data_IF_967910745882
#
_entry.id   IF_967910745882
#
_cell.length_a   1.000
_cell.length_b   1.000
_cell.length_c   1.000
_cell.angle_alpha   90.00
_cell.angle_beta   90.00
_cell.angle_gamma   90.00
#
_symmetry.space_group_name_H-M   'P 1'
#
loop_
_entity.id
_entity.type
_entity.pdbx_description
1 polymer ?
#
# COMPACT_ATOMS: atom_id res chain seq x y z
N UNK A 1 -4.96 19.54 -13.47
CA UNK A 1 -4.85 19.83 -14.94
C UNK A 1 -5.77 21.17 -15.22
N UNK A 2 -6.03 22.07 -14.28
CA UNK A 2 -6.59 23.39 -14.52
C UNK A 2 -6.43 24.61 -16.02
N UNK A 3 -7.16 25.21 -16.57
CA UNK A 3 -7.01 25.51 -17.52
C UNK A 3 -5.50 27.22 -17.49
N UNK A 4 -5.36 27.75 -16.07
CA UNK A 4 -4.40 28.29 -15.97
C UNK A 4 -3.34 27.62 -15.82
N UNK A 5 -2.87 26.00 -15.39
CA UNK A 5 -2.16 25.46 -15.52
C UNK A 5 -1.44 25.09 -16.44
N UNK A 6 -2.33 24.43 -17.62
CA UNK A 6 -1.58 24.20 -18.87
C UNK A 6 -1.56 25.47 -19.65
N UNK A 7 -2.23 26.79 -19.68
CA UNK A 7 -1.64 27.91 -20.40
C UNK A 7 -0.19 27.80 -19.80
N UNK A 8 0.36 28.44 -18.65
CA UNK A 8 1.36 28.41 -17.61
C UNK A 8 2.41 27.88 -18.24
N UNK A 9 2.04 26.41 -18.55
CA UNK A 9 3.15 25.45 -19.13
C UNK A 9 3.19 25.58 -20.31
N UNK A 10 2.48 25.86 -21.34
CA UNK A 10 2.72 26.65 -22.55
C UNK A 10 3.60 27.16 -22.78
N UNK A 11 3.84 28.48 -22.02
CA UNK A 11 4.33 29.27 -22.04
C UNK A 11 6.01 28.74 -21.92
N UNK A 12 6.24 27.81 -20.71
CA UNK A 12 7.56 27.41 -20.48
C UNK A 12 8.00 26.82 -21.72
N UNK A 13 7.26 25.76 -22.20
CA UNK A 13 8.13 24.99 -23.09
C UNK A 13 8.27 26.49 -24.38
N UNK A 14 7.28 27.30 -24.63
CA UNK A 14 7.72 28.05 -25.69
C UNK A 14 8.83 28.59 -25.43
N UNK A 15 9.29 28.82 -23.66
CA UNK A 15 10.03 29.83 -22.98
C UNK A 15 11.62 28.76 -23.63
N UNK A 16 11.34 27.41 -23.40
CA UNK A 16 12.49 26.34 -23.74
C UNK A 16 12.32 26.17 -24.99
N UNK A 17 11.61 26.34 -26.26
CA UNK A 17 11.68 26.28 -27.34
C UNK A 17 12.77 27.08 -28.35
N UNK A 18 12.65 28.18 -27.49
CA UNK A 18 13.13 29.76 -27.74
C UNK A 18 14.62 29.81 -27.45
N UNK A 19 14.96 29.11 -26.23
CA UNK A 19 16.21 28.77 -26.32
C UNK A 19 17.10 27.59 -27.00
N UNK A 20 16.19 26.87 -26.98
CA UNK A 20 16.80 25.83 -28.36
C UNK A 20 17.68 26.47 -29.52
N UNK A 21 16.52 27.05 -30.01
CA UNK A 21 16.50 27.68 -30.89
C UNK A 21 17.95 29.09 -31.30
N UNK A 22 18.10 29.45 -30.00
CA UNK A 22 19.25 30.41 -29.41
C UNK A 22 20.37 29.38 -29.33
N UNK A 23 20.14 28.39 -28.96
CA UNK A 23 20.94 27.51 -28.99
C UNK A 23 21.44 27.14 -30.13
N UNK A 24 21.11 26.83 -31.18
CA UNK A 24 21.59 26.07 -32.10
C UNK A 24 22.17 27.28 -33.26
N UNK A 25 21.43 28.71 -33.26
CA UNK A 25 21.70 30.29 -33.80
C UNK A 25 23.28 30.13 -33.52
N UNK A 26 23.41 30.49 -32.18
CA UNK A 26 24.64 30.73 -31.56
C UNK A 26 25.98 29.04 -32.15
N UNK A 27 25.63 28.05 -32.07
CA UNK A 27 26.76 27.07 -32.52
C UNK A 27 27.01 27.24 -34.22
N UNK A 28 25.80 27.74 -35.05
CA UNK A 28 25.72 28.53 -36.41
C UNK A 28 27.06 29.04 -36.84
N UNK A 29 27.02 30.07 -35.41
CA UNK A 29 28.09 31.22 -35.71
C UNK A 29 28.84 30.96 -35.10
N UNK A 30 29.60 29.55 -34.48
CA UNK A 30 30.84 29.49 -34.07
C UNK A 30 31.35 29.71 -32.41
N UNK A 31 30.31 30.19 -31.96
CA UNK A 31 29.98 29.95 -30.25
C UNK A 31 29.33 29.63 -29.65
N UNK A 32 30.17 28.41 -29.46
CA UNK A 32 29.78 26.48 -28.95
C UNK A 32 29.70 26.90 -27.60
N UNK A 33 30.65 27.73 -27.03
CA UNK A 33 30.27 27.79 -25.23
C UNK A 33 29.06 28.55 -24.92
N UNK A 34 28.75 29.46 -25.56
CA UNK A 34 27.72 29.86 -24.87
C UNK A 34 26.27 28.63 -25.88
N UNK A 35 26.22 28.37 -26.55
CA UNK A 35 25.47 27.45 -27.58
C UNK A 35 25.32 26.23 -26.09
N UNK A 36 26.29 25.60 -25.80
CA UNK A 36 26.35 24.84 -24.93
C UNK A 36 25.62 25.37 -23.39
N UNK A 37 26.19 26.73 -23.52
CA UNK A 37 24.99 26.75 -22.05
C UNK A 37 23.48 27.17 -22.47
N UNK A 38 23.26 27.31 -23.19
CA UNK A 38 21.62 27.89 -23.58
C UNK A 38 21.47 26.19 -23.87
N UNK A 39 21.64 25.21 -24.50
CA UNK A 39 21.75 24.05 -24.55
C UNK A 39 20.92 23.61 -23.03
N UNK A 40 22.29 23.31 -22.41
CA UNK A 40 21.83 23.29 -21.27
C UNK A 40 21.08 23.70 -20.22
N UNK A 41 20.48 24.63 -20.40
CA UNK A 41 19.37 25.91 -19.92
C UNK A 41 18.28 24.93 -20.50
N UNK A 42 17.97 24.85 -21.61
CA UNK A 42 16.91 24.24 -22.20
C UNK A 42 16.57 22.53 -21.49
N UNK A 43 17.67 21.75 -21.37
CA UNK A 43 17.84 20.17 -21.22
C UNK A 43 17.01 20.21 -19.72
N UNK A 44 17.81 21.19 -18.74
CA UNK A 44 17.36 21.16 -17.18
C UNK A 44 15.78 21.74 -16.96
N UNK A 45 15.00 21.81 -17.96
CA UNK A 45 13.61 21.92 -18.07
C UNK A 45 12.65 20.13 -17.95
N UNK A 46 12.40 20.07 -16.99
CA UNK A 46 11.82 18.80 -16.39
C UNK A 46 13.02 18.00 -15.16
N UNK A 47 13.46 18.48 -15.46
CA UNK A 47 14.91 18.04 -14.59
C UNK A 47 14.40 18.54 -13.17
N UNK A 48 14.26 17.49 -12.11
CA UNK A 48 14.22 17.99 -10.80
C UNK A 48 14.53 16.79 -9.76
N UNK A 49 15.19 17.04 -8.46
CA UNK A 49 15.81 16.23 -7.67
C UNK A 49 14.59 16.36 -6.56
N UNK A 50 14.10 15.63 -5.51
CA UNK A 50 13.94 15.86 -4.20
C UNK A 50 14.90 15.73 -3.06
N UNK A 51 15.26 16.68 -1.90
CA UNK A 51 16.61 16.14 -0.79
C UNK A 51 16.35 15.61 -0.04
N UNK A 52 16.89 14.96 0.83
CA UNK A 52 17.11 15.01 2.25
C UNK A 52 15.94 15.15 3.01
N UNK A 53 15.80 16.41 3.21
CA UNK A 53 14.63 16.88 4.21
C UNK A 53 13.22 17.33 3.21
N UNK A 54 13.30 16.91 2.25
CA UNK A 54 11.65 17.39 1.39
C UNK A 54 12.34 18.31 0.91
N UNK A 55 12.83 18.70 0.37
CA UNK A 55 13.24 20.24 -0.20
C UNK A 55 12.76 19.24 -1.92
N UNK A 56 11.89 20.03 -2.76
CA UNK A 56 11.83 19.81 -4.11
C UNK A 56 12.58 20.98 -4.54
N UNK A 57 13.82 20.40 -5.68
CA UNK A 57 14.94 21.26 -6.67
C UNK A 57 14.46 20.99 -8.24
N UNK A 58 14.04 21.83 -8.53
CA UNK A 58 14.49 22.12 -9.78
C UNK A 58 15.87 22.65 -10.52
N UNK A 59 16.30 21.74 -11.61
CA UNK A 59 17.41 21.62 -12.06
C UNK A 59 17.49 22.54 -13.35
N UNK A 60 16.13 23.09 -13.49
CA UNK A 60 15.68 24.15 -15.03
C UNK A 60 17.25 25.78 -14.08
N UNK A 61 17.51 26.29 -15.31
CA UNK A 61 18.03 27.43 -15.36
C UNK A 61 16.86 28.77 -14.89
N UNK A 62 15.74 28.67 -14.62
CA UNK A 62 14.46 29.51 -14.40
C UNK A 62 15.07 29.79 -12.75
N UNK A 63 15.04 28.15 -12.28
CA UNK A 63 14.97 28.00 -10.98
C UNK A 63 15.69 28.77 -10.26
N UNK A 64 17.62 28.42 -10.50
CA UNK A 64 18.66 29.19 -10.24
C UNK A 64 18.87 30.61 -10.73
N UNK A 65 18.12 31.09 -11.84
CA UNK A 65 17.62 32.56 -12.16
C UNK A 65 16.90 33.36 -11.10
N UNK A 66 15.96 32.59 -10.89
CA UNK A 66 15.21 33.42 -9.47
C UNK A 66 15.70 32.85 -8.28
N UNK A 67 16.13 32.30 -7.98
CA UNK A 67 17.57 32.02 -6.76
C UNK A 67 18.47 32.71 -6.95
N UNK A 68 19.21 33.55 -7.39
CA UNK A 68 20.03 34.15 -7.47
C UNK A 68 19.75 36.04 -7.57
N UNK A 69 18.16 35.87 -8.34
CA UNK A 69 17.46 37.20 -8.04
C UNK A 69 17.42 37.27 -6.67
N UNK A 70 16.62 36.36 -6.18
CA UNK A 70 16.31 36.49 -4.54
C UNK A 70 17.49 36.43 -3.42
N UNK A 71 18.86 36.60 -4.30
CA UNK A 71 19.96 37.36 -3.57
C UNK A 71 20.69 35.74 -3.24
N UNK A 72 20.99 35.04 -3.70
CA UNK A 72 21.58 33.85 -3.45
C UNK A 72 21.54 33.05 -2.00
N UNK A 73 20.36 33.13 -1.11
CA UNK A 73 20.14 32.95 -0.10
C UNK A 73 18.79 32.01 0.12
N UNK A 74 19.20 30.79 0.86
CA UNK A 74 18.34 29.69 0.61
C UNK A 74 18.30 28.62 -0.42
N UNK A 75 17.19 27.94 -0.40
CA UNK A 75 17.38 27.03 -1.61
C UNK A 75 16.36 27.15 -2.87
N UNK A 76 17.54 26.82 -3.84
CA UNK A 76 16.78 27.20 -5.80
C UNK A 76 15.11 26.90 -5.60
N UNK A 77 14.36 27.52 -5.67
CA UNK A 77 12.80 27.58 -5.86
C UNK A 77 12.45 27.52 -7.23
N UNK A 78 11.72 26.36 -7.82
CA UNK A 78 11.05 26.52 -8.70
C UNK A 78 10.17 28.15 -9.18
N UNK A 79 10.16 28.58 -10.34
CA UNK A 79 9.56 29.70 -10.90
C UNK A 79 8.17 29.26 -10.57
N UNK A 80 7.40 28.30 -11.02
CA UNK A 80 6.17 27.72 -10.98
C UNK A 80 6.08 27.03 -10.13
N UNK A 81 5.59 26.39 -9.23
CA UNK A 81 5.56 24.67 -8.74
C UNK A 81 4.99 24.20 -9.09
N UNK A 82 3.81 24.94 -10.16
CA UNK A 82 2.30 24.17 -10.48
C UNK A 82 2.91 23.62 -11.64
N UNK A 83 3.84 24.12 -12.50
CA UNK A 83 4.49 23.70 -13.70
C UNK A 83 5.56 22.73 -13.60
N UNK A 84 6.34 23.08 -12.67
CA UNK A 84 7.85 22.18 -12.34
C UNK A 84 7.36 20.90 -11.75
N UNK A 85 6.55 20.85 -11.12
CA UNK A 85 6.23 19.21 -10.37
C UNK A 85 5.23 18.47 -11.20
N UNK A 86 4.19 18.81 -12.71
CA UNK A 86 3.35 18.78 -12.79
C UNK A 86 3.70 18.46 -14.56
N UNK A 87 5.20 18.99 -15.16
CA UNK A 87 4.98 19.08 -16.63
C UNK A 87 4.63 17.64 -16.85
N UNK A 88 5.08 16.17 -16.89
CA UNK A 88 5.00 15.46 -17.38
C UNK A 88 3.36 14.99 -17.03
N UNK A 89 2.44 15.21 -16.26
CA UNK A 89 0.79 15.31 -16.70
C UNK A 89 0.53 15.86 -17.74
N UNK A 90 1.05 17.13 -17.95
CA UNK A 90 0.79 17.96 -19.24
C UNK A 90 1.50 17.59 -20.51
N UNK A 91 2.24 16.94 -20.68
CA UNK A 91 2.83 16.17 -21.96
C UNK A 91 2.03 14.81 -22.13
N UNK A 92 1.34 14.30 -21.10
CA UNK A 92 0.76 12.96 -20.91
C UNK A 92 -0.87 13.27 -21.20
N UNK A 93 -1.21 14.33 -20.84
CA UNK A 93 -2.70 14.73 -21.34
C UNK A 93 -2.56 15.00 -23.28
N UNK A 94 -2.13 15.81 -23.47
CA UNK A 94 -1.73 16.14 -24.79
C UNK A 94 -1.41 14.30 -25.60
N UNK A 95 -0.77 13.57 -25.24
CA UNK A 95 -0.65 12.00 -25.94
C UNK A 95 -1.46 11.47 -25.81
N UNK A 96 -2.30 11.45 -24.40
CA UNK A 96 -3.44 11.02 -24.40
C UNK A 96 -4.23 11.24 -24.97
N UNK A 97 -4.75 12.59 -25.78
CA UNK A 97 -5.79 12.95 -26.67
C UNK A 97 -5.29 12.79 -27.88
N UNK A 98 -3.95 13.04 -28.62
CA UNK A 98 -3.80 12.66 -29.68
C UNK A 98 -3.50 11.39 -29.62
N UNK A 99 -3.87 10.32 -28.74
CA UNK A 99 -3.56 8.29 -28.88
C UNK A 99 -5.79 8.40 -28.73
N UNK A 100 -6.25 9.08 -28.07
CA UNK A 100 -7.64 9.09 -28.45
C UNK A 100 -8.12 9.17 -29.87
N UNK A 101 -7.79 9.74 -30.76
CA UNK A 101 -7.78 10.34 -32.20
C UNK A 101 -8.19 11.98 -32.24
N UNK A 102 -7.48 12.55 -31.50
CA UNK A 102 -8.18 13.92 -31.29
C UNK A 102 -7.18 15.41 -31.56
N UNK A 103 -6.99 15.86 -31.76
CA UNK A 103 -5.89 17.23 -32.05
C UNK A 103 -6.05 17.88 -30.88
N UNK A 104 -4.53 17.62 -30.39
CA UNK A 104 -4.11 18.38 -29.08
C UNK A 104 -4.57 19.93 -29.44
N UNK A 105 -4.34 20.66 -30.90
CA UNK A 105 -4.25 21.94 -30.51
C UNK A 105 -5.99 22.56 -30.20
N UNK A 106 -7.01 21.63 -30.09
CA UNK A 106 -8.28 21.91 -29.45
C UNK A 106 -7.57 21.62 -28.09
N UNK A 107 -6.98 21.39 -27.43
CA UNK A 107 -6.53 21.49 -25.70
C UNK A 107 -6.19 22.92 -25.36
N UNK A 108 -5.59 24.15 -26.30
CA UNK A 108 -5.04 25.30 -26.44
C UNK A 108 -5.97 25.92 -26.46
N UNK A 109 -7.03 25.48 -27.54
CA UNK A 109 -8.27 26.32 -27.95
C UNK A 109 -9.46 26.18 -26.71
N UNK A 110 -9.24 25.13 -26.18
CA UNK A 110 -10.48 25.10 -24.92
C UNK A 110 -9.78 26.01 -23.39
N UNK A 111 -8.33 25.83 -23.49
CA UNK A 111 -7.76 26.67 -22.48
C UNK A 111 -7.93 28.72 -22.77
N UNK A 112 -7.83 28.64 -24.05
CA UNK A 112 -8.10 30.15 -24.17
C UNK A 112 -9.68 30.49 -23.71
N UNK A 113 -10.30 29.57 -24.51
CA UNK A 113 -11.50 30.00 -24.15
C UNK A 113 -11.80 30.46 -22.71
N UNK A 114 -11.98 28.84 -21.98
CA UNK A 114 -11.97 29.06 -20.81
C UNK A 114 -11.49 29.93 -19.51
N UNK A 115 -10.02 30.72 -20.04
CA UNK A 115 -9.86 32.14 -19.63
C UNK A 115 -10.33 33.40 -19.94
N UNK A 116 -10.66 33.09 -21.33
CA UNK A 116 -11.26 34.42 -21.65
C UNK A 116 -12.57 34.51 -20.73
N UNK A 117 -13.62 32.94 -20.73
CA UNK A 117 -14.53 33.04 -19.99
C UNK A 117 -14.26 33.15 -18.70
N UNK A 118 -13.15 33.72 -17.90
CA UNK A 118 -13.09 33.66 -16.25
C UNK A 118 -12.74 32.61 -15.60
N UNK A 119 -12.89 31.25 -16.26
CA UNK A 119 -12.86 30.38 -15.77
C UNK A 119 -11.27 29.21 -15.54
N UNK A 120 -10.83 29.95 -15.67
CA UNK A 120 -8.82 29.86 -15.76
C UNK A 120 -8.52 28.51 -14.73
N UNK A 121 -9.68 28.25 -13.81
CA UNK A 121 -9.43 27.27 -12.84
C UNK A 121 -9.94 25.97 -13.40
N UNK A 122 -10.79 25.91 -14.06
CA UNK A 122 -11.85 24.92 -14.88
C UNK A 122 -10.87 23.54 -14.89
N UNK A 123 -11.20 22.36 -14.86
CA UNK A 123 -10.76 21.62 -14.92
C UNK A 123 -10.57 20.83 -16.33
N UNK A 124 -9.37 20.70 -17.47
CA UNK A 124 -9.64 20.10 -18.39
C UNK A 124 -9.97 19.16 -18.78
N UNK A 125 -9.90 18.06 -18.01
CA UNK A 125 -10.23 16.56 -17.75
C UNK A 125 -11.95 16.39 -17.92
N UNK A 126 -12.82 17.42 -17.08
CA UNK A 126 -14.02 17.63 -17.00
C UNK A 126 -14.56 18.17 -18.94
N UNK A 127 -13.85 18.61 -19.94
CA UNK A 127 -14.32 18.89 -20.80
C UNK A 127 -13.80 18.13 -22.15
N UNK A 128 -12.71 17.70 -22.13
CA UNK A 128 -11.50 16.96 -23.57
C UNK A 128 -11.85 15.21 -23.23
N UNK A 129 -12.12 14.95 -21.63
CA UNK A 129 -12.76 13.55 -21.69
C UNK A 129 -13.93 13.45 -21.97
N UNK A 130 -14.93 12.81 -23.56
CA UNK A 130 -15.78 12.47 -23.52
C UNK A 130 -16.90 11.62 -22.16
N UNK A 131 -15.97 11.16 -21.41
CA UNK A 131 -16.88 10.49 -20.21
C UNK A 131 -15.47 10.32 -19.24
N UNK A 132 -16.40 11.00 -18.22
CA UNK A 132 -15.79 10.84 -16.88
C UNK A 132 -15.94 9.54 -16.32
N UNK A 133 -14.79 8.70 -15.67
CA UNK A 133 -15.15 7.55 -15.34
C UNK A 133 -16.15 7.63 -14.17
N UNK A 134 -17.39 7.03 -14.32
CA UNK A 134 -17.93 7.15 -13.33
C UNK A 134 -18.18 6.77 -12.23
N UNK A 135 -16.79 5.77 -12.03
CA UNK A 135 -16.63 5.25 -10.66
C UNK A 135 -15.39 6.29 -10.56
N UNK A 136 -14.83 7.49 -10.58
CA UNK A 136 -14.30 7.83 -9.75
C UNK A 136 -15.21 8.77 -8.42
N UNK A 137 -15.42 7.95 -7.47
CA UNK A 137 -15.89 7.60 -6.33
C UNK A 137 -14.61 8.69 -5.65
N UNK A 138 -14.62 9.88 -5.22
CA UNK A 138 -13.25 10.12 -4.45
C UNK A 138 -14.09 10.26 -3.35
N UNK A 139 -12.93 8.95 -2.97
CA UNK A 139 -12.73 8.77 -1.67
C UNK A 139 -12.15 9.54 -0.36
N UNK A 140 -13.48 10.31 -0.14
CA UNK A 140 -12.84 11.17 0.93
C UNK A 140 -12.16 10.86 2.77
N UNK A 141 -10.68 11.26 2.59
CA UNK A 141 -9.69 10.42 3.44
C UNK A 141 -9.49 11.61 4.51
N UNK A 142 -10.48 11.72 5.63
CA UNK A 142 -10.13 12.31 6.82
C UNK A 142 -8.54 12.25 7.32
N UNK A 143 -7.80 13.47 7.04
CA UNK A 143 -5.96 13.12 7.40
C UNK A 143 -6.51 13.63 8.49
N UNK A 144 -5.52 13.19 9.63
CA UNK A 144 -5.83 14.28 11.02
C UNK A 144 -4.06 13.91 11.11
N UNK A 145 -3.74 14.70 12.27
CA UNK A 145 -2.18 14.69 12.92
C UNK A 145 -2.10 13.77 14.27
N UNK A 146 -3.46 13.68 14.60
CA UNK A 146 -3.44 12.85 15.79
C UNK A 146 -2.87 11.21 15.81
N UNK A 147 -1.35 10.91 16.70
CA UNK A 147 -1.08 9.71 16.46
C UNK A 147 -2.00 8.54 16.95
N UNK A 148 -1.53 7.52 16.72
CA UNK A 148 -1.77 6.17 17.55
C UNK A 148 -0.75 5.85 18.34
N UNK A 149 -0.88 5.56 19.76
CA UNK A 149 0.53 4.87 20.29
C UNK A 149 1.11 3.62 19.64
N UNK A 150 2.24 3.44 20.19
CA UNK A 150 2.95 1.96 19.49
C UNK A 150 2.52 1.07 19.97
N UNK A 151 2.85 0.14 19.40
CA UNK A 151 2.34 -1.95 20.00
C UNK A 151 3.81 -1.80 20.36
N UNK A 152 3.68 -2.50 21.72
CA UNK A 152 4.29 -3.14 22.74
C UNK A 152 4.85 -4.57 22.59
N UNK A 153 6.35 -4.60 21.97
CA UNK A 153 6.78 -5.75 22.09
C UNK A 153 6.46 -6.72 23.11
N UNK A 154 6.22 -8.47 22.67
CA UNK A 154 6.80 -9.21 23.57
C UNK A 154 7.88 -9.08 24.01
N UNK A 155 8.31 -9.28 25.06
CA UNK A 155 10.15 -9.71 25.51
C UNK A 155 10.24 -10.74 25.34
N UNK A 156 9.53 -12.30 24.79
CA UNK A 156 9.83 -13.25 24.35
C UNK A 156 10.01 -13.32 23.19
N UNK A 157 10.20 -12.27 21.96
CA UNK A 157 10.15 -12.25 21.05
C UNK A 157 11.54 -12.49 20.47
N UNK A 158 11.90 -13.40 19.33
CA UNK A 158 11.29 -14.04 18.65
C UNK A 158 10.40 -14.99 18.98
N UNK A 159 8.94 -15.60 18.58
CA UNK A 159 8.09 -16.13 19.26
C UNK A 159 8.36 -17.84 18.16
N UNK A 160 8.66 -17.32 17.11
CA UNK A 160 9.05 -18.80 16.19
C UNK A 160 10.38 -17.65 15.25
N UNK A 161 11.39 -19.18 14.92
CA UNK A 161 12.24 -19.08 14.71
C UNK A 161 12.75 -20.20 13.54
N UNK A 162 13.41 -19.94 12.38
CA UNK A 162 13.55 -21.31 11.50
C UNK A 162 14.41 -22.22 12.68
N UNK A 163 13.67 -23.56 11.72
CA UNK A 163 14.19 -24.91 12.61
C UNK A 163 15.45 -25.43 11.88
N UNK A 164 16.33 -25.59 12.62
CA UNK A 164 17.62 -26.43 12.00
C UNK A 164 17.39 -27.66 11.62
N UNK A 165 17.69 -28.07 10.28
CA UNK A 165 17.45 -30.16 10.02
C UNK A 165 16.27 -29.90 9.18
N UNK A 166 15.26 -28.90 9.37
CA UNK A 166 13.84 -28.90 8.59
C UNK A 166 14.04 -29.09 7.30
N UNK A 167 13.43 -29.69 6.54
CA UNK A 167 13.66 -29.44 5.22
C UNK A 167 12.88 -28.48 4.28
N UNK A 168 11.67 -28.29 4.75
CA UNK A 168 10.40 -26.73 4.60
C UNK A 168 10.87 -25.60 5.54
N UNK A 169 11.30 -25.32 6.73
CA UNK A 169 11.42 -24.50 7.22
C UNK A 169 12.87 -23.90 8.02
N UNK A 170 13.73 -24.49 7.90
CA UNK A 170 15.26 -24.09 8.18
C UNK A 170 16.11 -23.27 7.79
N UNK A 171 15.40 -22.05 6.59
CA UNK A 171 15.85 -21.07 6.38
C UNK A 171 15.34 -19.84 7.21
N UNK A 172 13.82 -19.53 6.98
CA UNK A 172 12.88 -18.53 7.19
C UNK A 172 11.64 -18.95 7.37
N UNK A 173 11.04 -18.59 8.29
CA UNK A 173 9.89 -18.23 8.96
C UNK A 173 9.01 -17.25 9.38
N UNK A 174 8.03 -16.71 8.54
CA UNK A 174 7.50 -15.02 7.92
C UNK A 174 6.18 -15.03 8.36
N UNK A 175 5.88 -13.89 8.06
CA UNK A 175 4.53 -13.46 7.55
C UNK A 175 3.25 -14.15 8.05
N UNK A 176 2.84 -14.36 9.42
CA UNK A 176 1.72 -15.88 9.87
C UNK A 176 0.20 -14.49 9.79
N UNK A 177 -0.59 -15.50 9.35
CA UNK A 177 -1.40 -15.37 9.64
C UNK A 177 -2.26 -15.35 10.95
N UNK A 178 -3.12 -15.12 11.29
CA UNK A 178 -3.19 -15.71 12.87
C UNK A 178 -5.13 -15.72 13.14
N UNK A 179 -4.95 -16.94 13.68
CA UNK A 179 -6.87 -17.15 13.81
C UNK A 179 -7.11 -17.61 15.18
N UNK A 180 -7.56 -16.38 16.17
CA UNK A 180 -8.60 -17.28 17.79
C UNK A 180 -9.49 -18.08 17.30
N UNK A 181 -9.59 -19.35 17.93
CA UNK A 181 -10.76 -19.95 18.56
C UNK A 181 -10.53 -19.99 19.92
N UNK A 182 -11.35 -19.52 20.59
CA UNK A 182 -11.65 -19.73 22.56
C UNK A 182 -9.82 -19.21 22.62
N UNK A 183 -9.44 -20.02 23.71
CA UNK A 183 -8.67 -20.10 24.60
C UNK A 183 -7.06 -20.19 23.64
N UNK A 184 -6.80 -20.97 22.39
CA UNK A 184 -6.10 -20.45 21.41
C UNK A 184 -5.68 -19.62 20.24
N UNK A 185 -4.48 -19.64 19.95
CA UNK A 185 -4.07 -18.58 18.67
C UNK A 185 -3.46 -19.32 18.01
N UNK A 186 -4.22 -19.88 16.55
CA UNK A 186 -3.14 -20.64 15.45
C UNK A 186 -2.99 -19.44 14.38
N UNK A 187 -1.12 -19.65 14.60
CA UNK A 187 -0.45 -18.99 13.60
C UNK A 187 -0.14 -19.63 12.54
N UNK A 188 -0.92 -19.51 11.25
CA UNK A 188 -0.35 -19.64 9.76
C UNK A 188 0.55 -19.00 9.25
N UNK A 189 1.54 -19.87 9.34
CA UNK A 189 3.23 -18.98 8.80
C UNK A 189 4.01 -19.38 7.48
N UNK A 190 3.87 -18.36 7.00
CA UNK A 190 5.40 -18.71 5.48
C UNK A 190 6.40 -19.47 6.31
N UNK A 191 7.01 -20.30 5.36
CA UNK A 191 8.30 -20.79 5.80
C UNK A 191 8.96 -21.11 4.47
N UNK A 192 10.29 -20.66 4.62
CA UNK A 192 10.83 -21.37 3.40
C UNK A 192 12.24 -22.68 4.22
N UNK A 193 12.68 -23.62 3.46
CA UNK A 193 13.51 -24.45 3.16
C UNK A 193 14.32 -24.81 2.64
N UNK A 194 14.94 -25.95 2.38
CA UNK A 194 16.18 -26.40 1.71
C UNK A 194 15.48 -26.50 0.67
N UNK A 195 14.63 -26.40 -0.05
CA UNK A 195 13.93 -26.44 -1.75
C UNK A 195 14.07 -24.75 -1.96
N UNK A 196 13.72 -23.71 -1.36
CA UNK A 196 13.87 -22.30 -1.46
C UNK A 196 11.80 -22.28 -2.04
N UNK A 197 11.24 -23.11 -1.70
CA UNK A 197 9.90 -22.67 -1.59
C UNK A 197 9.32 -22.28 -0.42
N UNK A 198 8.36 -21.78 -0.29
CA UNK A 198 7.35 -21.43 0.12
C UNK A 198 6.47 -22.33 0.34
N UNK A 199 6.46 -22.59 1.98
CA UNK A 199 4.96 -23.18 2.18
C UNK A 199 4.39 -22.97 3.19
N UNK A 200 2.94 -23.19 4.26
CA UNK A 200 2.25 -22.64 4.87
C UNK A 200 2.35 -23.90 6.16
N UNK A 201 2.79 -22.95 7.22
CA UNK A 201 2.78 -24.33 8.06
C UNK A 201 1.54 -23.47 9.25
N UNK A 202 1.87 -24.14 10.57
CA UNK A 202 1.00 -24.06 11.51
C UNK A 202 1.45 -24.23 12.74
N UNK A 203 1.14 -23.11 13.90
CA UNK A 203 1.45 -23.14 15.37
C UNK A 203 0.35 -22.82 15.78
N UNK A 204 0.18 -23.13 17.09
CA UNK A 204 -0.73 -23.08 18.07
C UNK A 204 0.22 -22.72 19.17
N UNK A 205 -0.54 -21.35 19.75
CA UNK A 205 -0.34 -20.77 20.95
C UNK A 205 -1.17 -20.19 21.61
N UNK A 206 -0.74 -19.84 22.87
CA UNK A 206 -1.70 -19.29 24.85
C UNK A 206 -2.07 -17.97 24.14
N UNK A 207 -1.49 -17.29 22.65
CA UNK A 207 -1.53 -15.81 22.61
C UNK A 207 -0.08 -14.98 23.18
N UNK A 208 1.19 -16.16 23.48
CA UNK A 208 2.54 -15.55 23.75
C UNK A 208 3.18 -17.01 23.53
N UNK A 209 3.27 -17.71 23.61
CA UNK A 209 3.97 -19.30 24.03
C UNK A 209 3.52 -20.18 22.88
N UNK A 210 4.51 -20.32 22.23
CA UNK A 210 3.89 -21.41 21.29
C UNK A 210 3.50 -22.99 22.28
N UNK A 211 2.15 -23.47 22.32
CA UNK A 211 1.99 -24.77 22.67
C UNK A 211 2.62 -25.74 21.53
N UNK A 212 2.17 -25.68 20.10
CA UNK A 212 2.51 -26.77 19.68
C UNK A 212 2.41 -25.96 17.96
N UNK A 213 3.84 -26.86 17.42
CA UNK A 213 4.42 -26.50 15.89
C UNK A 213 4.22 -28.06 15.18
N UNK A 214 3.59 -27.74 14.49
CA UNK A 214 3.37 -28.56 13.57
C UNK A 214 4.25 -29.16 12.41
N UNK A 215 4.72 -30.34 12.50
CA UNK A 215 6.18 -30.70 11.62
C UNK A 215 6.49 -30.53 10.66
N UNK A 216 4.89 -30.89 9.65
CA UNK A 216 4.14 -31.10 8.35
C UNK A 216 3.79 -29.44 7.99
N UNK A 217 3.67 -29.25 6.72
CA UNK A 217 2.94 -27.96 5.98
C UNK A 217 1.77 -28.43 6.11
N UNK A 218 1.14 -27.52 6.24
CA UNK A 218 -0.59 -27.54 6.31
C UNK A 218 -1.24 -26.98 4.93
N UNK A 219 0.01 -26.39 3.81
CA UNK A 219 -0.34 -25.78 2.34
C UNK A 219 1.20 -25.71 1.56
N UNK A 220 1.10 -26.52 0.74
CA UNK A 220 2.51 -26.60 0.02
C UNK A 220 2.06 -27.05 -2.02
N UNK A 221 2.72 -26.33 -2.54
CA UNK A 221 2.66 -25.71 -3.75
C UNK A 221 1.87 -27.18 -4.60
N UNK A 222 1.09 -27.07 -5.27
CA UNK A 222 0.34 -28.12 -6.01
C UNK A 222 -0.36 -27.33 -7.19
N UNK A 223 -0.42 -26.19 -7.83
CA UNK A 223 -0.86 -25.88 -8.43
C UNK A 223 0.67 -25.19 -9.54
N UNK A 224 0.48 -24.22 -10.80
CA UNK A 224 1.51 -24.27 -11.95
C UNK A 224 1.40 -22.99 -11.13
N UNK A 225 0.58 -22.02 -10.83
CA UNK A 225 0.17 -20.54 -10.41
C UNK A 225 1.08 -20.84 -9.17
N UNK A 226 1.49 -21.38 -8.17
CA UNK A 226 1.65 -21.67 -6.48
C UNK A 226 3.05 -22.26 -6.54
N UNK A 227 3.70 -22.79 -7.82
CA UNK A 227 4.88 -23.37 -8.01
C UNK A 227 6.46 -22.76 -7.18
N UNK A 228 6.11 -21.49 -7.22
CA UNK A 228 7.26 -21.40 -6.38
C UNK A 228 7.10 -20.82 -4.92
N UNK A 229 5.93 -20.87 -4.75
CA UNK A 229 4.98 -20.69 -3.34
C UNK A 229 3.80 -20.35 -3.04
N UNK A 230 3.50 -20.72 -1.78
CA UNK A 230 2.20 -20.10 -0.88
C UNK A 230 2.65 -19.11 0.06
N UNK A 231 2.17 -17.85 0.08
CA UNK A 231 2.70 -17.38 0.42
C UNK A 231 2.00 -16.02 1.86
N UNK A 232 2.07 -15.44 2.60
CA UNK A 232 1.60 -14.38 3.50
C UNK A 232 -0.05 -14.68 3.74
N UNK A 233 -0.45 -15.60 4.29
CA UNK A 233 -1.65 -16.28 4.59
C UNK A 233 -2.36 -15.35 5.67
N UNK A 234 -3.60 -14.95 5.20
CA UNK A 234 -4.57 -14.28 6.30
C UNK A 234 -5.68 -15.06 6.30
N UNK A 235 -6.33 -15.12 7.51
CA UNK A 235 -7.58 -16.34 7.94
C UNK A 235 -8.18 -15.41 8.35
N UNK A 236 -9.75 -16.17 7.78
CA UNK A 236 -11.13 -15.71 8.33
C UNK A 236 -11.76 -16.51 8.66
N UNK A 237 -12.34 -16.78 9.02
CA UNK A 237 -13.88 -17.66 9.21
C UNK A 237 -15.39 -16.56 8.71
N UNK A 238 -16.12 -17.51 8.30
CA UNK A 238 -16.96 -16.99 7.22
C UNK A 238 -17.83 -18.20 7.59
N UNK A 239 -19.06 -18.35 7.92
CA UNK A 239 -20.18 -19.24 8.78
C UNK A 239 -19.15 -20.29 9.34
N UNK A 240 -19.45 -21.93 8.71
CA UNK A 240 -18.67 -23.15 9.23
C UNK A 240 -17.05 -23.31 8.75
N UNK A 241 -16.73 -22.37 8.03
CA UNK A 241 -15.30 -22.78 6.99
C UNK A 241 -14.52 -21.37 7.34
N UNK A 242 -13.18 -21.99 7.41
CA UNK A 242 -11.95 -21.23 7.70
C UNK A 242 -11.42 -21.20 5.92
N UNK A 243 -11.47 -19.67 5.81
CA UNK A 243 -10.50 -19.17 4.53
C UNK A 243 -9.48 -18.68 4.51
N UNK A 244 -8.59 -19.19 3.99
CA UNK A 244 -6.96 -18.46 3.86
C UNK A 244 -6.72 -17.85 2.64
N UNK A 245 -6.74 -16.56 3.09
CA UNK A 245 -6.07 -15.95 1.67
C UNK A 245 -4.78 -15.67 1.34
N UNK A 246 -3.92 -16.27 0.48
CA UNK A 246 -2.77 -16.42 0.25
C UNK A 246 -2.29 -15.86 -1.00
N UNK A 247 -1.07 -16.01 -1.14
CA UNK A 247 -0.42 -15.41 -2.55
C UNK A 247 0.23 -16.32 -3.09
N UNK A 248 -0.50 -16.88 -4.66
CA UNK A 248 -0.11 -17.61 -4.99
C UNK A 248 1.32 -17.14 -5.96
N UNK A 249 2.57 -18.13 -5.96
CA UNK A 249 3.78 -17.25 -6.46
C UNK A 249 4.52 -18.65 -7.82
N UNK A 250 4.27 -18.00 -9.29
CA UNK A 250 4.90 -18.49 -10.00
C UNK A 250 6.27 -18.35 -10.24
N UNK A 251 6.90 -17.42 -9.38
CA UNK A 251 8.53 -17.27 -9.82
C UNK A 251 7.98 -16.07 -10.95
N UNK A 252 7.11 -15.40 -12.30
CA UNK A 252 6.93 -14.42 -12.80
C UNK A 252 5.59 -13.58 -11.98
N UNK A 253 5.04 -14.01 -11.74
CA UNK A 253 4.10 -13.41 -11.27
C UNK A 253 3.08 -13.74 -9.81
N UNK A 254 2.72 -13.38 -8.89
CA UNK A 254 2.19 -13.02 -7.34
C UNK A 254 0.95 -12.74 -7.99
N UNK A 255 -0.26 -14.04 -7.42
CA UNK A 255 -1.66 -14.08 -7.54
C UNK A 255 -1.78 -14.40 -6.22
N UNK A 256 -3.18 -13.41 -5.87
CA UNK A 256 -4.10 -13.60 -4.37
C UNK A 256 -5.05 -14.84 -5.13
N UNK A 257 -4.45 -16.30 -4.28
CA UNK A 257 -5.58 -17.43 -4.24
C UNK A 257 -5.80 -17.86 -3.04
N UNK A 258 -7.09 -18.76 -3.09
CA UNK A 258 -8.10 -18.80 -1.85
C UNK A 258 -7.93 -20.58 -1.64
N UNK A 259 -7.74 -20.85 -0.62
CA UNK A 259 -8.11 -21.92 0.12
C UNK A 259 -9.18 -21.98 1.68
N UNK A 260 -9.79 -23.31 1.79
CA UNK A 260 -10.88 -23.13 2.99
C UNK A 260 -11.00 -24.81 3.24
N UNK A 261 -11.04 -24.42 4.44
CA UNK A 261 -11.17 -25.93 5.48
C UNK A 261 -12.56 -25.46 6.54
N UNK A 262 -12.46 -27.03 6.98
CA UNK A 262 -14.08 -26.94 7.53
C UNK A 262 -13.86 -26.31 9.26
N UNK A 263 -14.61 -25.64 9.65
CA UNK A 263 -14.25 -25.01 11.23
C UNK A 263 -13.86 -26.27 12.23
N UNK A 264 -15.18 -27.31 12.13
CA UNK A 264 -15.32 -27.85 13.05
C UNK A 264 -14.24 -29.34 13.03
N UNK A 265 -13.63 -29.80 11.66
CA UNK A 265 -12.45 -30.42 11.32
C UNK A 265 -11.12 -30.08 11.68
N UNK A 266 -11.05 -28.55 11.45
CA UNK A 266 -9.85 -27.85 12.02
C UNK A 266 -10.05 -27.81 13.42
N UNK A 267 -10.38 -27.84 14.09
CA UNK A 267 -11.16 -27.59 15.78
C UNK A 267 -10.94 -29.05 16.49
N UNK A 268 -10.79 -29.94 15.81
CA UNK A 268 -10.28 -31.31 16.13
C UNK A 268 -9.65 -32.09 15.49
N UNK A 269 -8.59 -31.15 15.14
CA UNK A 269 -7.27 -31.08 14.96
C UNK A 269 -7.08 -31.94 13.04
N UNK A 270 -8.00 -31.75 11.99
CA UNK A 270 -7.54 -32.15 11.30
C UNK A 270 -7.00 -30.76 10.27
N UNK A 271 -5.46 -30.57 10.74
CA UNK A 271 -5.27 -29.26 10.33
C UNK A 271 -4.63 -29.56 8.17
N UNK A 272 -4.97 -30.40 7.98
CA UNK A 272 -4.16 -30.77 6.67
C UNK A 272 -5.36 -30.69 4.92
N UNK A 273 -7.24 -30.99 5.90
CA UNK A 273 -8.04 -30.63 4.87
C UNK A 273 -8.21 -29.75 4.25
N UNK A 274 -7.14 -28.79 3.38
CA UNK A 274 -7.79 -27.68 2.55
C UNK A 274 -7.81 -28.02 1.32
N UNK A 275 -8.81 -26.89 0.89
CA UNK A 275 -9.76 -26.92 -0.39
C UNK A 275 -9.21 -26.23 -1.24
N UNK A 276 -8.59 -25.64 -1.87
CA UNK A 276 -8.28 -24.66 -3.05
C UNK A 276 -9.26 -24.50 -4.02
N UNK A 277 -10.10 -22.56 -3.49
CA UNK A 277 -10.92 -22.91 -4.16
C UNK A 277 -10.62 -21.84 -5.67
N UNK A 278 -9.16 -21.60 -5.54
CA UNK A 278 -9.04 -21.03 -7.03
C UNK A 278 -7.89 -19.97 -6.72
N UNK A 279 -7.92 -19.00 -7.82
CA UNK A 279 -7.31 -17.47 -8.21
C UNK A 279 -8.38 -16.79 -7.88
N UNK A 280 -8.53 -15.95 -6.64
CA UNK A 280 -8.89 -14.33 -6.24
C UNK A 280 -9.47 -13.68 -7.83
N UNK A 281 -8.01 -13.26 -8.49
CA UNK A 281 -7.97 -12.89 -9.68
C UNK A 281 -7.15 -13.20 -10.89
N UNK A 282 -7.19 -13.31 -11.73
CA UNK A 282 -6.29 -14.14 -12.59
C UNK A 282 -5.99 -13.32 -13.19
N UNK A 283 -4.53 -13.23 -13.68
CA UNK A 283 -3.33 -12.76 -14.46
C UNK A 283 -3.33 -11.27 -14.22
N UNK A 284 -3.17 -10.97 -12.80
CA UNK A 284 -3.15 -9.77 -12.36
C UNK A 284 -1.73 -10.16 -10.81
N UNK A 285 -1.09 -9.14 -11.31
CA UNK A 285 -0.08 -9.09 -10.00
C UNK A 285 -0.79 -8.26 -9.16
N UNK A 286 -1.13 -9.00 -7.84
CA UNK A 286 -1.75 -8.97 -6.70
C UNK A 286 -1.64 -9.27 -5.36
N UNK A 287 -1.51 -8.80 -4.45
CA UNK A 287 -0.70 -9.28 -3.38
C UNK A 287 -1.80 -8.66 -1.90
N UNK A 288 -1.54 -8.53 -0.68
CA UNK A 288 -2.06 -8.77 0.84
C UNK A 288 -3.54 -8.15 0.27
N UNK A 289 -4.05 -9.30 0.14
CA UNK A 289 -5.54 -9.15 0.17
C UNK A 289 -6.22 -10.08 1.34
N UNK A 290 -7.12 -9.19 1.74
CA UNK A 290 -7.72 -10.00 3.36
C UNK A 290 -9.72 -9.50 2.67
N UNK A 291 -10.23 -10.85 3.15
CA UNK A 291 -11.77 -10.82 3.63
C UNK A 291 -12.24 -10.22 4.73
N UNK A 292 -13.18 -9.45 4.26
CA UNK A 292 -14.09 -9.37 6.01
C UNK A 292 -15.28 -10.32 6.60
N UNK A 293 -15.70 -10.50 7.72
CA UNK A 293 -15.55 -12.13 8.02
C UNK A 293 -17.56 -11.20 7.86
N UNK A 294 -18.01 -10.55 7.76
CA UNK A 294 -19.74 -11.05 7.30
C UNK A 294 -19.61 -9.87 5.88
N UNK A 295 -20.63 -9.71 5.37
CA UNK A 295 -21.44 -9.26 4.14
C UNK A 295 -21.82 -7.47 4.95
N UNK A 296 -21.05 -6.99 3.74
CA UNK A 296 -21.65 -5.30 3.77
C UNK A 296 -22.76 -5.16 2.98
N UNK A 297 -23.69 -4.69 2.77
CA UNK A 297 -25.00 -4.44 2.46
C UNK A 297 -24.98 -5.52 1.02
N UNK A 298 -25.37 -6.24 1.65
CA UNK A 298 -25.39 -7.52 1.21
C UNK A 298 -23.79 -8.29 0.27
N UNK A 299 -23.09 -7.85 0.41
CA UNK A 299 -22.11 -7.99 -0.52
C UNK A 299 -20.54 -8.19 0.48
N UNK A 300 -20.14 -9.49 0.41
CA UNK A 300 -18.43 -9.70 0.56
C UNK A 300 -17.50 -8.75 0.29
N UNK A 301 -16.95 -8.53 1.21
CA UNK A 301 -15.55 -7.26 0.92
C UNK A 301 -14.34 -7.87 0.39
N UNK A 302 -13.61 -7.33 -0.05
CA UNK A 302 -12.41 -7.97 -0.16
C UNK A 302 -11.07 -6.54 -0.14
N UNK A 303 -10.72 -6.60 0.58
CA UNK A 303 -9.15 -5.65 0.18
C UNK A 303 -8.07 -6.17 -0.05
N UNK A 304 -7.53 -5.65 -1.20
CA UNK A 304 -6.09 -6.61 -1.59
C UNK A 304 -5.67 -5.55 -2.69
N UNK A 305 -4.25 -5.40 -3.04
CA UNK A 305 -3.55 -4.66 -3.83
C UNK A 305 -2.83 -4.99 -4.89
N UNK A 306 -3.20 -4.43 -5.77
CA UNK A 306 -2.21 -4.21 -7.01
C UNK A 306 -1.38 -2.82 -6.85
N UNK A 307 -0.31 -3.10 -6.69
CA UNK A 307 0.71 -1.95 -6.24
C UNK A 307 0.78 -0.70 -6.99
N UNK A 308 0.66 0.55 -6.04
CA UNK A 308 1.43 1.14 -5.21
C UNK A 308 -0.16 1.27 -4.26
N UNK A 309 -0.82 0.58 -4.43
CA UNK A 309 -2.12 1.18 -3.74
C UNK A 309 -3.19 0.44 -3.16
N UNK A 310 -3.97 0.01 -2.53
CA UNK A 310 -4.90 -0.63 -1.56
C UNK A 310 -6.08 -0.60 -2.40
N UNK A 311 -6.81 -1.32 -2.77
CA UNK A 311 -8.22 -1.50 -3.74
C UNK A 311 -9.35 -2.31 -2.60
N UNK A 312 -10.41 -2.28 -3.25
CA UNK A 312 -11.77 -2.71 -2.60
C UNK A 312 -12.28 -3.62 -3.36
N UNK A 313 -12.86 -4.81 -3.43
CA UNK A 313 -13.70 -5.47 -4.55
C UNK A 313 -15.15 -6.18 -3.70
N UNK A 314 -16.24 -5.88 -4.25
CA UNK A 314 -17.34 -6.15 -3.69
C UNK A 314 -17.89 -7.26 -4.59
N UNK A 315 -18.35 -8.53 -4.08
CA UNK A 315 -18.90 -9.30 -4.53
C UNK A 315 -20.23 -10.39 -3.77
N UNK A 316 -20.81 -10.63 -4.66
CA UNK A 316 -22.26 -11.37 -3.96
C UNK A 316 -21.86 -13.07 -3.32
N UNK A 317 -21.08 -13.31 -3.95
CA UNK A 317 -20.90 -15.17 -3.73
C UNK A 317 -18.97 -15.05 -3.20
N UNK A 318 -18.75 -15.69 -2.58
CA UNK A 318 -16.77 -16.36 -2.67
C UNK A 318 -17.03 -16.96 -3.52
N UNK A 319 -16.76 -16.84 -5.23
CA UNK A 319 -16.40 -17.62 -6.25
C UNK A 319 -15.62 -16.85 -7.00
N UNK A 320 -14.46 -17.98 -7.08
CA UNK A 320 -13.29 -17.83 -7.52
C UNK A 320 -13.18 -17.79 -9.32
N UNK A 321 -12.72 -17.17 -10.24
CA UNK A 321 -11.84 -15.55 -10.37
C UNK A 321 -13.41 -14.63 -9.80
N UNK A 322 -13.19 -14.13 -9.04
CA UNK A 322 -14.14 -12.40 -8.92
C UNK A 322 -13.72 -11.65 -10.34
N UNK A 323 -14.91 -11.01 -10.82
CA UNK A 323 -14.86 -10.51 -11.87
C UNK A 323 -15.55 -9.59 -11.94
N UNK A 324 -15.98 -8.56 -10.71
CA UNK A 324 -16.61 -7.44 -10.18
C UNK A 324 -15.56 -6.55 -10.75
N UNK A 325 -15.81 -5.28 -10.03
CA UNK A 325 -15.13 -3.68 -10.45
C UNK A 325 -14.12 -3.76 -9.17
N UNK A 326 -13.11 -3.32 -9.35
CA UNK A 326 -12.25 -2.30 -8.18
C UNK A 326 -11.90 -1.50 -8.66
N UNK A 327 -11.68 -0.76 -6.97
CA UNK A 327 -11.98 0.39 -7.23
C UNK A 327 -10.71 0.78 -5.93
N UNK A 328 -9.79 1.86 -6.22
CA UNK A 328 -8.30 2.29 -5.15
C UNK A 328 -9.34 3.27 -4.19
N UNK A 329 -9.48 2.58 -3.34
CA UNK A 329 -9.64 3.19 -1.57
C UNK A 329 -8.03 4.26 -0.91
N UNK A 330 -7.25 3.69 -1.25
CA UNK A 330 -6.25 4.51 -0.08
C UNK A 330 -4.94 3.89 -1.36
N UNK A 331 -3.80 5.62 -1.54
CA UNK A 331 -2.69 5.36 -2.11
C UNK A 331 -1.71 5.63 -0.65
N UNK A 332 -0.15 5.17 -1.36
CA UNK A 332 0.91 5.69 -0.52
C UNK A 332 0.63 7.20 -0.41
N UNK A 333 0.86 7.86 0.79
CA UNK A 333 1.10 9.31 1.22
C UNK A 333 2.32 10.07 0.62
N UNK A 334 2.24 11.12 -0.34
CA UNK A 334 2.89 12.45 -0.75
C UNK A 334 3.95 12.21 0.31
N UNK A 335 5.04 12.77 -0.61
CA UNK A 335 6.36 13.23 0.32
C UNK A 335 7.46 11.93 0.91
N UNK A 336 8.16 12.19 1.74
CA UNK A 336 8.64 10.83 2.74
C UNK A 336 7.77 10.19 3.66
N UNK A 337 6.87 10.42 3.83
CA UNK A 337 6.15 9.91 4.89
C UNK A 337 6.50 8.40 4.97
N UNK A 338 6.13 7.44 6.24
CA UNK A 338 7.15 6.11 6.46
C UNK A 338 6.35 5.22 5.26
N UNK A 339 5.02 5.56 4.44
CA UNK A 339 4.42 4.67 3.72
C UNK A 339 3.74 5.71 2.23
N UNK A 340 5.40 6.34 2.19
CA UNK A 340 5.04 7.16 0.76
C UNK A 340 5.27 6.10 -0.98
N UNK A 341 6.11 4.61 -0.81
CA UNK A 341 6.33 4.19 -1.93
C UNK A 341 5.21 2.90 -1.87
N UNK A 342 4.95 2.15 -1.06
CA UNK A 342 4.03 1.11 -1.55
C UNK A 342 2.93 1.43 -0.03
N UNK A 343 1.94 0.40 0.13
CA UNK A 343 1.44 0.40 1.23
C UNK A 343 0.10 -0.81 0.93
N UNK A 344 -0.32 -1.89 1.69
CA UNK A 344 -1.03 -3.05 1.60
C UNK A 344 -1.80 -2.93 2.87
N UNK A 345 -3.24 -4.21 2.64
CA UNK A 345 -3.43 -4.44 4.15
C UNK A 345 -2.25 -5.82 4.38
N UNK A 346 -1.87 -5.51 5.76
CA UNK A 346 -1.64 -6.61 6.94
C UNK A 346 -2.57 -7.44 7.33
N UNK A 347 -2.52 -7.43 8.70
CA UNK A 347 -4.09 -8.57 9.14
C UNK A 347 -5.29 -8.65 9.07
N UNK A 348 -6.00 -9.23 9.36
CA UNK A 348 -7.80 -9.14 8.80
C UNK A 348 -7.94 -8.18 9.48
N UNK A 349 -9.38 -7.22 9.12
CA UNK A 349 -9.83 -6.41 9.89
C UNK A 349 -10.34 -7.22 10.86
N UNK A 350 -10.21 -6.32 12.50
CA UNK A 350 -11.05 -6.52 13.40
C UNK A 350 -11.75 -5.45 13.24
N UNK A 351 -13.27 -6.09 13.99
CA UNK A 351 -14.51 -4.97 13.97
C UNK A 351 -14.25 -4.64 15.36
N UNK A 352 -14.95 -3.19 15.68
CA UNK A 352 -14.43 -2.26 16.58
C UNK A 352 -16.38 -1.88 16.60
N UNK A 353 -16.71 -1.44 18.00
CA UNK A 353 -17.50 -0.31 18.43
C UNK A 353 -17.50 0.82 17.09
N UNK A 354 -16.45 1.11 16.38
CA UNK A 354 -15.73 2.65 15.84
C UNK A 354 -15.71 2.04 14.33
N UNK A 355 -15.83 1.00 14.09
CA UNK A 355 -15.15 0.59 12.64
C UNK A 355 -14.11 -0.83 12.61
N UNK A 356 -14.40 -0.76 11.06
CA UNK A 356 -13.38 -1.94 10.67
C UNK A 356 -11.65 -1.21 11.10
N UNK A 357 -11.21 -2.23 12.53
CA UNK A 357 -9.55 -1.63 12.50
C UNK A 357 -8.70 -2.70 11.11
N UNK A 358 -7.82 -1.97 10.85
CA UNK A 358 -6.82 -2.95 9.85
C UNK A 358 -5.84 -2.70 10.08
N UNK A 359 -4.70 -3.35 10.28
CA UNK A 359 -2.88 -2.97 11.10
C UNK A 359 -2.49 -3.32 9.08
N UNK A 360 -2.00 -1.69 8.79
CA UNK A 360 -1.70 -2.05 7.45
C UNK A 360 -0.04 -2.04 7.13
N UNK A 361 0.35 -1.94 6.16
CA UNK A 361 1.75 -1.83 6.18
C UNK A 361 2.07 -0.73 5.36
N UNK A 362 3.24 0.09 5.52
CA UNK A 362 3.72 0.75 4.93
C UNK A 362 5.05 0.67 4.58
N UNK A 363 5.65 1.15 3.60
CA UNK A 363 7.26 1.19 3.05
C UNK A 363 7.19 2.76 2.26
N UNK A 364 8.76 2.97 2.76
CA UNK A 364 9.04 4.22 2.45
C UNK A 364 10.01 3.96 1.31
N UNK A 365 10.61 5.12 0.68
CA UNK A 365 11.95 5.24 -0.62
C UNK A 365 13.44 4.21 -0.28
N UNK A 366 13.52 3.93 1.26
CA UNK A 366 14.30 3.31 2.08
C UNK A 366 14.19 1.68 2.43
N UNK A 367 12.86 1.78 1.47
CA UNK A 367 12.59 0.07 1.85
C UNK A 367 12.27 -0.46 3.45
N UNK A 368 12.24 0.88 4.35
CA UNK A 368 11.34 0.09 5.29
C UNK A 368 10.23 0.03 5.53
N UNK A 369 10.23 -1.28 5.79
CA UNK A 369 8.45 -2.08 6.04
C UNK A 369 8.05 -1.58 7.78
N UNK A 370 7.36 -0.30 7.83
CA UNK A 370 6.48 -0.03 9.32
C UNK A 370 4.83 -0.75 9.36
N UNK A 371 4.59 -0.63 10.35
CA UNK A 371 3.07 -1.29 10.40
C UNK A 371 2.12 0.36 10.88
N UNK A 372 0.89 0.51 10.35
CA UNK A 372 0.46 1.39 11.26
C UNK A 372 -1.34 1.17 11.21
N UNK A 373 -2.16 2.12 11.30
CA UNK A 373 -4.05 1.72 11.96
C UNK A 373 -4.38 2.28 10.95
N UNK A 374 -5.52 1.58 10.26
CA UNK A 374 -7.00 2.31 9.18
C UNK A 374 -7.81 2.12 9.83
N UNK A 375 -8.84 2.71 9.90
CA UNK A 375 -9.98 2.57 10.16
C UNK A 375 -10.76 3.32 9.42
N UNK A 376 -11.76 1.68 8.88
CA UNK A 376 -12.64 1.79 7.96
C UNK A 376 -14.39 1.98 8.69
N UNK A 377 -15.35 2.66 7.65
CA UNK A 377 -16.76 2.54 8.29
C UNK A 377 -17.00 1.06 8.45
N UNK A 378 -18.15 0.85 8.83
CA UNK A 378 -18.81 -0.38 9.35
C UNK A 378 -19.60 -0.76 8.20
N UNK A 379 -20.15 0.66 7.39
CA UNK A 379 -21.39 0.38 6.96
C UNK A 379 -20.61 0.71 5.25
N UNK A 380 -19.85 1.71 5.07
CA UNK A 380 -19.31 1.94 4.30
C UNK A 380 -17.40 1.49 3.97
N UNK A 381 -17.18 0.40 3.82
CA UNK A 381 -15.86 -0.42 4.00
C UNK A 381 -14.58 0.77 2.48
N UNK A 382 -15.47 1.17 1.74
CA UNK A 382 -14.81 2.07 0.98
C UNK A 382 -13.92 3.78 1.69
N UNK A 383 -14.85 3.91 2.91
CA UNK A 383 -14.32 5.49 3.52
C UNK A 383 -13.36 5.00 4.85
N UNK A 384 -12.13 5.46 4.42
CA UNK A 384 -11.44 5.55 5.77
C UNK A 384 -11.76 6.80 6.81
N UNK A 385 -11.99 6.02 7.39
CA UNK A 385 -12.59 7.30 9.12
C UNK A 385 -11.12 7.94 9.80
N UNK A 386 -10.30 6.74 10.14
CA UNK A 386 -8.81 6.92 10.51
C UNK A 386 -7.70 6.55 9.78
N UNK A 387 -6.58 7.20 9.50
CA UNK A 387 -5.68 6.89 8.95
C UNK A 387 -4.41 7.15 10.11
N UNK A 388 -3.38 6.10 10.72
CA UNK A 388 -2.39 6.73 11.85
C UNK A 388 -1.55 7.85 11.22
N UNK A 389 -0.58 8.73 11.43
CA UNK A 389 -0.32 9.63 10.67
C UNK A 389 1.94 9.22 11.39
N UNK A 390 1.71 8.18 12.31
CA UNK A 390 2.74 7.68 12.46
C UNK A 390 2.65 5.92 12.33
N UNK A 391 4.10 5.59 12.04
CA UNK A 391 3.91 3.81 12.65
C UNK A 391 3.51 4.01 13.84
N UNK A 392 2.88 2.62 14.23
CA UNK A 392 2.73 1.89 15.32
C UNK A 392 3.93 0.79 15.83
N UNK A 393 4.51 0.41 14.74
CA UNK A 393 6.02 -0.84 14.89
C UNK A 393 7.17 -0.27 13.68
N UNK A 394 7.90 0.33 13.76
CA UNK A 394 9.13 -0.05 13.17
C UNK A 394 9.80 -0.98 13.53
N UNK A 395 10.96 -1.23 12.74
CA UNK A 395 12.24 -2.31 13.07
C UNK A 395 13.34 -1.67 14.04
N UNK A 396 13.38 -1.62 15.53
CA UNK A 396 14.28 -1.52 16.20
C UNK A 396 15.31 -2.77 16.85
N UNK A 397 14.15 -3.94 16.43
CA UNK A 397 15.85 -4.68 17.40
C UNK A 397 16.07 -5.78 16.47
N UNK A 398 17.17 -5.97 16.77
CA UNK A 398 18.53 -6.85 16.15
C UNK A 398 17.60 -7.56 15.04
N UNK A 399 16.52 -8.62 15.24
CA UNK A 399 16.10 -9.43 14.45
C UNK A 399 14.75 -8.39 13.24
N UNK A 400 14.88 -7.32 13.75
CA UNK A 400 13.71 -7.05 12.58
C UNK A 400 14.66 -6.05 11.77
N UNK A 401 15.91 -5.87 12.30
CA UNK A 401 16.98 -4.76 11.72
C UNK A 401 17.49 -5.81 10.38
N UNK A 402 17.77 -6.91 11.15
CA UNK A 402 18.20 -8.03 10.19
C UNK A 402 20.02 -8.47 10.27
N UNK A 403 20.30 -7.95 11.61
CA UNK A 403 21.69 -7.68 11.87
C UNK A 403 22.44 -9.94 12.18
N UNK A 404 21.87 -10.17 12.09
CA UNK A 404 22.34 -11.47 12.21
C UNK A 404 22.08 -12.63 11.19
N UNK A 405 21.76 -11.86 9.82
CA UNK A 405 21.75 -12.34 8.62
C UNK A 405 20.27 -12.99 8.45
N UNK A 406 19.64 -11.43 8.09
CA UNK A 406 17.91 -11.81 7.04
C UNK A 406 18.18 -11.72 6.23
N UNK A 407 16.95 -12.33 5.08
CA UNK A 407 16.65 -12.17 3.50
C UNK A 407 16.32 -10.77 3.65
N UNK A 408 15.71 -10.09 4.12
CA UNK A 408 15.10 -8.24 4.00
C UNK A 408 15.35 -8.05 5.56
N UNK A 409 16.38 -7.27 5.46
CA UNK A 409 16.45 -5.64 6.61
C UNK A 409 15.62 -5.09 6.70
N UNK A 410 15.29 -4.37 7.77
CA UNK A 410 14.60 -3.51 8.13
C UNK A 410 12.81 -3.88 7.88
N UNK A 411 12.56 -4.85 8.65
CA UNK A 411 11.04 -5.66 8.09
C UNK A 411 10.53 -5.48 9.40
N UNK A 412 9.42 -4.95 9.66
CA UNK A 412 8.15 -5.66 10.43
C UNK A 412 6.76 -5.73 9.48
N UNK A 413 6.20 -7.03 9.12
CA UNK A 413 5.17 -7.22 8.10
C UNK A 413 4.26 -7.73 9.00
N UNK A 414 2.68 -7.80 9.16
CA UNK A 414 1.54 -8.39 9.78
C UNK A 414 1.02 -9.07 8.48
N UNK A 415 0.60 -10.33 9.09
CA UNK A 415 -0.35 -10.87 8.26
C UNK A 415 -1.66 -11.23 9.61
N UNK A 416 -1.31 -11.27 10.44
CA UNK A 416 -2.45 -11.96 11.81
C UNK A 416 -2.64 -10.93 12.60
N UNK A 417 -3.28 -10.26 13.22
CA UNK A 417 -4.04 -9.68 14.31
C UNK A 417 -5.43 -10.22 14.96
N UNK A 418 -5.36 -10.60 16.42
CA UNK A 418 -6.71 -11.21 16.62
C UNK A 418 -6.23 -10.50 18.88
N UNK A 419 -8.10 -10.42 18.70
CA UNK A 419 -8.19 -10.09 20.09
C UNK A 419 -7.61 -11.06 20.65
N UNK A 420 -7.32 -10.76 22.34
CA UNK A 420 -6.57 -11.24 23.33
C UNK A 420 -7.64 -12.54 24.14
N UNK A 421 -8.49 -12.19 23.86
CA UNK A 421 -9.56 -12.75 24.26
C UNK A 421 -10.57 -12.65 22.96
N UNK A 422 -11.31 -14.17 23.13
CA UNK A 422 -12.21 -14.36 21.76
C UNK A 422 -13.42 -13.55 22.01
N UNK A 423 -13.39 -12.37 21.12
CA UNK A 423 -14.58 -11.51 21.29
C UNK A 423 -14.69 -11.04 19.64
N UNK A 424 -15.77 -10.87 19.53
CA UNK A 424 -16.02 -10.58 17.83
C UNK A 424 -16.08 -8.86 17.55
N UNK A 425 -16.57 -8.12 18.45
CA UNK A 425 -16.52 -6.68 18.45
C UNK A 425 -15.87 -6.27 19.63
N UNK A 426 -14.65 -5.21 19.31
CA UNK A 426 -13.56 -5.02 20.39
C UNK A 426 -14.21 -3.38 20.72
N UNK A 427 -13.90 -3.11 22.23
CA UNK A 427 -14.00 -1.73 22.84
C UNK A 427 -12.83 -1.50 23.27
N UNK A 428 -12.42 0.04 23.78
CA UNK A 428 -11.60 0.10 24.17
C UNK A 428 -10.30 -0.36 25.24
N UNK A 429 -11.01 -0.95 25.57
CA UNK A 429 -10.31 -1.38 26.41
C UNK A 429 -9.59 -3.30 26.16
N UNK A 430 -10.17 -3.68 25.00
CA UNK A 430 -9.78 -4.72 24.32
C UNK A 430 -8.25 -4.57 24.32
N UNK A 431 -7.72 -5.62 24.48
CA UNK A 431 -5.87 -5.74 24.02
C UNK A 431 -6.12 -7.11 22.53
N UNK A 432 -5.31 -6.53 21.45
CA UNK A 432 -4.97 -6.85 20.45
C UNK A 432 -3.61 -7.18 20.36
N UNK A 433 -3.44 -8.71 20.11
CA UNK A 433 -2.29 -9.06 19.95
C UNK A 433 -2.21 -9.28 18.34
N UNK A 434 -0.87 -8.59 18.07
CA UNK A 434 -0.36 -8.38 16.79
C UNK A 434 1.05 -9.09 16.27
N UNK A 435 0.90 -10.45 15.32
CA UNK A 435 1.90 -11.15 15.24
C UNK A 435 2.45 -10.74 13.91
N UNK A 436 3.40 -10.61 13.50
CA UNK A 436 4.66 -10.50 12.81
C UNK A 436 5.74 -10.51 11.99
N UNK A 437 5.91 -11.31 10.92
CA UNK A 437 7.23 -11.32 10.37
C UNK A 437 8.29 -10.34 10.64
N UNK A 438 9.40 -10.59 11.31
CA UNK A 438 11.13 -9.51 11.42
C UNK A 438 12.25 -9.71 10.24
N UNK A 439 12.76 -9.05 9.89
CA UNK A 439 13.44 -9.07 8.98
C UNK A 439 13.72 -10.30 7.68
N UNK A 440 12.27 -10.35 7.54
CA UNK A 440 12.04 -11.47 6.45
C UNK A 440 12.68 -12.77 7.10
N UNK A 441 12.66 -13.25 8.31
CA UNK A 441 13.72 -14.43 9.17
C UNK A 441 12.97 -15.25 10.15
N UNK A 442 12.11 -14.40 11.30
CA UNK A 442 11.95 -15.22 12.93
C UNK A 442 10.00 -14.48 12.70
N UNK A 443 9.48 -14.81 13.83
CA UNK A 443 8.38 -14.33 14.32
C UNK A 443 8.16 -13.79 15.51
N UNK A 444 7.86 -12.15 15.39
CA UNK A 444 7.59 -11.38 16.83
C UNK A 444 5.98 -11.61 16.80
N UNK A 445 5.81 -11.19 17.92
CA UNK A 445 4.21 -10.13 18.44
C UNK A 445 4.54 -9.25 19.28
N UNK A 446 3.58 -8.38 18.92
CA UNK A 446 3.53 -7.10 20.07
C UNK A 446 2.66 -6.76 20.35
N UNK A 447 1.85 -6.21 21.01
CA UNK A 447 0.18 -6.02 21.53
C UNK A 447 0.11 -4.36 22.16
N UNK A 448 -1.51 -4.09 21.92
CA UNK A 448 -2.05 -2.70 22.59
C UNK A 448 -3.21 -3.27 22.51
N UNK A 449 -4.29 -1.99 23.34
CA UNK A 449 -5.42 -2.05 23.98
C UNK A 449 -5.91 -1.07 22.43
N UNK A 450 -7.07 -1.75 22.00
CA UNK A 450 -8.32 -0.69 20.82
C UNK A 450 -7.89 0.97 21.38
N UNK A 451 -8.14 1.35 22.33
CA UNK A 451 -8.02 3.13 23.05
C UNK A 451 -6.06 3.40 22.82
N UNK A 452 -5.58 2.56 22.45
CA UNK A 452 -3.98 2.83 22.42
C UNK A 452 -3.67 3.31 20.73
N UNK A 453 -4.70 2.30 20.04
CA UNK A 453 -4.31 2.32 18.49
C UNK A 453 -5.21 3.06 17.83
N UNK A 454 -6.31 3.65 18.36
CA UNK A 454 -7.42 5.02 18.39
C UNK A 454 -7.57 5.60 19.00
N UNK A 455 -7.05 7.31 18.72
CA UNK A 455 -7.29 8.54 19.19
C UNK A 455 -8.61 8.64 19.83
N UNK A 456 -8.84 9.88 20.71
CA UNK A 456 -10.23 9.10 21.76
C UNK A 456 -11.09 10.46 20.60
N UNK A 457 -10.78 10.94 20.00
CA UNK A 457 -11.43 12.03 18.88
C UNK A 457 -12.40 10.50 17.85
N UNK A 458 -11.54 9.73 17.53
CA UNK A 458 -12.13 8.99 16.79
C UNK A 458 -13.04 7.46 17.44
N UNK A 459 -12.86 7.65 18.94
CA UNK A 459 -13.66 6.86 19.71
C UNK A 459 -15.06 7.33 20.20
N UNK A 460 -15.51 8.24 19.32
CA UNK A 460 -16.65 8.94 20.25
C UNK A 460 -17.98 9.18 18.89
N UNK A 461 -17.51 9.24 17.72
CA UNK A 461 -18.27 9.55 16.65
C UNK A 461 -19.59 8.56 15.93
N UNK A 462 -19.65 7.75 16.94
CA UNK A 462 -20.99 6.81 16.48
C UNK A 462 -22.22 6.85 17.60
N UNK A 463 -21.92 7.34 18.50
CA UNK A 463 -22.84 7.58 19.57
C UNK A 463 -23.67 8.89 19.50
N UNK A 464 -24.14 9.78 18.34
CA UNK A 464 -24.85 10.23 17.92
C UNK A 464 -25.34 9.99 17.02
N UNK A 465 -26.47 9.25 16.77
CA UNK A 465 -27.23 7.96 15.72
C UNK A 465 -28.26 7.40 16.13
N UNK A 466 -29.19 7.48 16.94
CA UNK A 466 -30.11 7.37 17.03
C UNK A 466 -31.65 7.99 17.13
#
# INVERSE_FOLDING_TARGET
NSAHNIFENYHHRRLVEKIRFLSNYLSDKGDTEKANLFEVMADGYGLSQVLEDGTFLTCTAWSWASYSFKGGLKKPSPFTTSVESRWFNHDFLESLYESLGYDKAEIKQLVFRLIKEGRSDHNLLDSLLPTRPKDVAVVVQETTNEPSKHLERYSGNPILEPVEGSSWESKYVLNPGALRIKDKVYLFYRAVGQDNISHIGLAITDGYKVLERIKKPILSPETPEEKMGCEDPRIIVIDDKIYMVYTAYDGNIAQIAIASTGLEEFTKGNYFNWKREGLAFTNIWNKDAIILPEKINGKYVIYHRIEPSMWVTYTDELKFPIREKHAIILGPRPGRMWDSLKIGAGAQALKTEYGWLQIYHGVDHNYVYRLGVLLFDLNNPSKVIYRSPNPILEPEEDYEIGLSGAWVPNVVFTCGAVPAVDKEVLEDDDEILVYYGAADTSIGMAKATLADLLPESFRKANNQSI
#
